data_IF_078737226032
#
_entry.id   IF_078737226032
#
_cell.length_a   1.000
_cell.length_b   1.000
_cell.length_c   1.000
_cell.angle_alpha   90.00
_cell.angle_beta   90.00
_cell.angle_gamma   90.00
#
_symmetry.space_group_name_H-M   'P 1'
#
loop_
_entity.id
_entity.type
_entity.pdbx_description
1 polymer ?
#
# COMPACT_ATOMS: atom_id res chain seq x y z
N UNK A 1 10.79 -8.33 44.47
CA UNK A 1 10.84 -9.51 43.74
C UNK A 1 9.62 -9.80 43.25
N UNK A 2 8.59 -9.30 41.91
CA UNK A 2 7.33 -9.75 42.12
C UNK A 2 7.19 -10.80 41.33
N UNK A 3 6.77 -11.47 41.61
CA UNK A 3 6.46 -13.18 41.23
C UNK A 3 5.12 -13.00 40.14
N UNK A 4 5.40 -12.53 38.99
CA UNK A 4 4.99 -13.29 37.49
C UNK A 4 5.95 -13.83 36.97
N UNK A 5 5.84 -14.07 35.48
CA UNK A 5 6.81 -14.97 34.67
C UNK A 5 7.98 -13.58 33.75
N UNK A 6 8.21 -13.88 35.07
CA UNK A 6 9.68 -12.57 35.00
C UNK A 6 11.18 -13.50 34.44
N UNK A 7 11.95 -12.72 33.48
CA UNK A 7 13.52 -13.56 33.42
C UNK A 7 13.37 -14.18 32.25
N UNK A 8 12.18 -14.11 31.10
CA UNK A 8 12.57 -15.21 29.95
C UNK A 8 13.45 -14.39 29.20
N UNK A 9 15.03 -15.36 28.36
CA UNK A 9 15.69 -14.97 27.50
C UNK A 9 14.98 -14.88 26.51
N UNK A 10 14.63 -13.63 26.02
CA UNK A 10 13.87 -13.66 24.54
C UNK A 10 14.91 -13.04 23.28
N UNK A 11 15.16 -14.09 22.44
CA UNK A 11 15.58 -13.96 21.32
C UNK A 11 15.27 -13.24 20.17
N UNK A 12 15.64 -11.62 19.87
CA UNK A 12 14.77 -11.02 19.23
C UNK A 12 14.88 -10.83 17.72
N UNK A 13 14.55 -10.69 17.06
CA UNK A 13 14.78 -10.89 15.38
C UNK A 13 16.40 -10.24 15.13
N UNK A 14 16.58 -9.44 15.23
CA UNK A 14 18.12 -8.45 15.67
C UNK A 14 19.25 -9.39 16.34
N UNK A 15 19.23 -10.70 17.15
CA UNK A 15 19.87 -10.58 18.02
C UNK A 15 20.37 -12.22 16.64
N UNK A 16 21.88 -12.32 17.44
CA UNK A 16 22.59 -13.42 16.83
C UNK A 16 22.17 -15.02 17.19
N UNK A 17 21.22 -15.08 18.03
CA UNK A 17 20.55 -16.22 18.63
C UNK A 17 20.09 -17.02 17.44
N UNK A 18 20.12 -18.42 16.97
CA UNK A 18 19.86 -19.18 16.20
C UNK A 18 19.43 -18.22 14.98
N UNK A 19 19.93 -17.28 14.27
CA UNK A 19 19.89 -16.65 13.39
C UNK A 19 20.01 -17.45 11.75
N UNK A 20 19.96 -19.16 11.16
CA UNK A 20 19.44 -19.82 10.89
C UNK A 20 18.52 -20.36 10.87
N UNK A 21 17.93 -20.50 11.84
CA UNK A 21 16.89 -21.54 12.57
C UNK A 21 15.53 -21.32 12.08
N UNK A 22 15.01 -19.98 12.21
CA UNK A 22 13.73 -19.43 11.82
C UNK A 22 13.14 -19.20 10.48
N UNK A 23 13.90 -19.76 9.25
CA UNK A 23 13.85 -19.56 7.67
C UNK A 23 14.79 -20.84 6.97
N UNK A 24 14.54 -20.29 5.49
CA UNK A 24 15.53 -21.61 5.11
C UNK A 24 16.36 -20.49 4.51
N UNK A 25 17.98 -21.04 4.47
CA UNK A 25 18.72 -20.18 3.58
C UNK A 25 18.37 -19.85 2.20
N UNK A 26 19.25 -18.95 1.34
CA UNK A 26 19.11 -18.73 -0.02
C UNK A 26 19.85 -19.82 -0.24
N UNK A 27 20.83 -20.83 -0.05
CA UNK A 27 21.77 -22.02 -0.61
C UNK A 27 20.85 -22.93 -0.31
N UNK A 28 20.04 -22.96 0.96
CA UNK A 28 18.79 -24.08 0.84
C UNK A 28 17.57 -23.85 -0.08
N UNK A 29 17.31 -23.22 0.08
CA UNK A 29 16.27 -22.66 -1.35
C UNK A 29 16.74 -22.85 -2.71
N UNK A 30 17.95 -22.52 -2.92
CA UNK A 30 18.43 -22.90 -4.14
C UNK A 30 18.56 -23.96 -5.23
N UNK A 31 18.97 -24.97 -3.65
CA UNK A 31 19.08 -25.92 -3.81
C UNK A 31 18.20 -26.94 -3.88
N UNK A 32 16.55 -26.76 -2.88
CA UNK A 32 15.67 -27.13 -3.34
C UNK A 32 14.93 -27.03 -4.66
N UNK A 33 14.89 -25.65 -5.32
CA UNK A 33 14.75 -25.27 -6.60
C UNK A 33 15.19 -26.52 -7.68
N UNK A 34 16.73 -26.27 -7.74
CA UNK A 34 17.19 -27.18 -8.54
C UNK A 34 16.78 -28.50 -8.65
N UNK A 35 16.75 -29.29 -7.24
CA UNK A 35 16.44 -30.83 -7.34
C UNK A 35 15.00 -30.82 -7.75
N UNK A 36 14.28 -30.20 -7.73
CA UNK A 36 12.98 -30.15 -8.26
C UNK A 36 12.67 -29.16 -9.61
N UNK A 37 13.71 -29.17 -10.23
CA UNK A 37 13.48 -28.75 -12.15
C UNK A 37 12.98 -27.14 -11.69
N UNK A 38 13.02 -26.78 -10.47
CA UNK A 38 12.57 -25.37 -10.86
C UNK A 38 13.33 -24.04 -10.72
N UNK A 39 14.94 -24.35 -10.95
CA UNK A 39 15.68 -23.92 -11.05
C UNK A 39 15.76 -22.14 -11.80
N UNK A 40 15.20 -22.33 -12.92
CA UNK A 40 14.86 -20.57 -13.90
C UNK A 40 14.31 -20.23 -13.27
N UNK A 41 13.42 -20.06 -12.05
CA UNK A 41 12.51 -19.43 -11.22
C UNK A 41 13.45 -18.76 -10.15
N UNK A 42 14.71 -18.68 -9.43
CA UNK A 42 15.56 -18.52 -8.38
C UNK A 42 15.49 -16.91 -8.40
N UNK A 43 15.31 -16.32 -9.77
CA UNK A 43 15.86 -14.96 -9.68
C UNK A 43 14.11 -13.86 -9.30
N UNK A 44 13.19 -14.64 -9.65
CA UNK A 44 12.08 -14.21 -9.38
C UNK A 44 11.70 -14.80 -7.74
N UNK A 45 11.74 -16.05 -7.70
CA UNK A 45 11.91 -16.73 -5.88
C UNK A 45 12.30 -15.63 -4.91
N UNK A 46 13.48 -14.79 -5.58
CA UNK A 46 14.21 -13.77 -4.32
C UNK A 46 13.83 -12.39 -4.29
N UNK A 47 12.84 -12.06 -5.35
CA UNK A 47 12.32 -11.47 -5.62
C UNK A 47 10.97 -11.17 -5.05
N UNK A 48 10.59 -12.41 -4.90
CA UNK A 48 8.86 -12.43 -4.62
C UNK A 48 9.19 -12.81 -2.96
N UNK A 49 10.03 -13.46 -2.32
CA UNK A 49 9.73 -14.22 -1.08
C UNK A 49 11.16 -14.10 0.35
N UNK A 50 12.07 -13.56 -0.61
CA UNK A 50 13.14 -13.13 0.13
C UNK A 50 13.19 -11.77 0.75
N UNK A 51 13.93 -11.49 1.83
CA UNK A 51 14.20 -10.24 2.36
C UNK A 51 14.01 -9.82 3.89
N UNK A 52 13.90 -11.45 4.67
CA UNK A 52 13.98 -12.02 5.97
C UNK A 52 15.23 -11.36 6.61
N UNK A 53 15.77 -10.84 7.77
CA UNK A 53 17.44 -10.49 8.63
C UNK A 53 16.60 -10.86 9.78
N UNK A 54 17.37 -12.08 10.10
CA UNK A 54 17.45 -12.32 11.25
C UNK A 54 19.07 -12.47 12.12
N UNK A 55 19.14 -11.42 12.96
CA UNK A 55 20.77 -11.20 13.38
C UNK A 55 21.46 -10.60 12.58
N UNK A 56 22.60 -11.78 11.97
CA UNK A 56 23.34 -10.93 10.93
C UNK A 56 23.19 -11.71 9.51
N UNK A 57 22.33 -12.73 9.80
CA UNK A 57 21.71 -13.29 8.45
C UNK A 57 20.76 -12.64 7.59
N UNK A 58 21.46 -12.62 6.22
CA UNK A 58 20.60 -11.97 5.52
C UNK A 58 20.42 -13.13 4.29
N UNK A 59 18.64 -12.61 3.93
CA UNK A 59 18.66 -13.96 2.68
C UNK A 59 17.92 -15.12 3.34
N UNK A 60 16.87 -14.98 4.54
CA UNK A 60 16.40 -15.58 4.74
C UNK A 60 14.98 -15.42 4.45
N UNK A 61 14.36 -17.07 4.06
CA UNK A 61 12.94 -16.72 3.27
C UNK A 61 11.79 -17.63 4.45
N UNK A 62 10.96 -17.05 3.92
CA UNK A 62 9.89 -17.76 4.43
C UNK A 62 9.79 -19.44 3.90
N UNK A 63 9.46 -20.54 5.40
CA UNK A 63 9.30 -21.98 4.80
C UNK A 63 8.23 -21.99 4.42
N UNK A 64 6.85 -21.52 4.32
CA UNK A 64 5.75 -21.92 4.13
C UNK A 64 5.32 -21.12 2.73
N UNK A 65 5.88 -20.22 2.51
CA UNK A 65 6.30 -19.41 0.80
C UNK A 65 6.67 -20.29 0.26
N UNK A 66 7.60 -20.18 0.00
CA UNK A 66 8.82 -21.85 -0.63
C UNK A 66 8.14 -22.82 -0.73
N UNK A 67 7.63 -23.61 0.26
CA UNK A 67 7.26 -25.06 0.14
C UNK A 67 6.15 -24.92 -0.61
N UNK A 68 5.45 -23.85 -0.39
CA UNK A 68 4.04 -23.89 -1.33
C UNK A 68 3.98 -23.17 -2.90
N UNK A 69 5.29 -22.23 -2.90
CA UNK A 69 5.83 -22.27 -4.17
C UNK A 69 6.34 -23.90 -5.23
N UNK A 70 6.88 -24.52 -4.58
CA UNK A 70 7.40 -25.61 -4.91
C UNK A 70 6.15 -26.64 -5.13
N UNK A 71 5.56 -26.70 -4.10
CA UNK A 71 4.05 -27.61 -4.23
C UNK A 71 3.20 -27.07 -5.42
N UNK A 72 2.66 -26.05 -5.51
CA UNK A 72 1.99 -25.52 -6.73
C UNK A 72 3.00 -25.56 -7.73
N UNK A 73 3.44 -25.87 -8.21
CA UNK A 73 4.39 -26.25 -9.51
C UNK A 73 4.85 -24.99 -10.44
N UNK A 74 5.72 -24.38 -9.32
CA UNK A 74 6.28 -22.65 -9.66
C UNK A 74 5.66 -21.70 -9.60
N UNK A 75 4.02 -21.51 -9.29
CA UNK A 75 2.81 -21.04 -9.11
C UNK A 75 3.60 -19.19 -8.47
N UNK A 76 3.50 -18.35 -8.47
CA UNK A 76 3.80 -16.91 -7.45
C UNK A 76 2.65 -16.55 -6.76
N UNK A 77 2.58 -16.78 -5.61
CA UNK A 77 1.34 -16.29 -4.59
C UNK A 77 1.73 -15.86 -3.48
N UNK A 78 0.90 -14.89 -2.71
CA UNK A 78 0.73 -14.83 -1.46
C UNK A 78 0.64 -16.10 -0.84
N UNK A 79 1.37 -17.06 -0.53
CA UNK A 79 1.06 -17.94 0.67
C UNK A 79 1.13 -17.49 1.57
N UNK A 80 2.19 -16.26 2.78
CA UNK A 80 1.87 -16.24 3.99
C UNK A 80 0.58 -15.78 4.27
N UNK A 81 -0.26 -15.06 3.23
CA UNK A 81 -1.09 -13.52 3.07
C UNK A 81 -2.33 -14.49 4.13
N UNK A 82 -2.52 -15.99 4.29
CA UNK A 82 -3.62 -16.80 4.74
C UNK A 82 -3.94 -16.99 6.45
N UNK A 83 -2.56 -16.16 7.19
CA UNK A 83 -2.46 -16.93 8.59
C UNK A 83 -3.25 -15.58 9.47
N UNK A 84 -4.01 -16.17 10.90
CA UNK A 84 -4.90 -15.30 11.71
C UNK A 84 -3.96 -14.27 12.03
N UNK A 85 -2.77 -13.58 12.27
CA UNK A 85 -1.97 -12.72 12.63
C UNK A 85 -2.42 -11.40 11.74
N UNK A 86 -3.16 -11.72 10.33
CA UNK A 86 -3.73 -10.56 9.59
C UNK A 86 -4.78 -9.71 10.07
N UNK A 87 -5.88 -10.49 10.92
CA UNK A 87 -7.02 -9.74 11.20
C UNK A 87 -6.78 -9.11 12.19
N UNK A 88 -5.97 -9.27 13.57
CA UNK A 88 -5.26 -7.93 14.59
C UNK A 88 -4.48 -6.91 13.74
N UNK A 89 -3.32 -7.09 12.78
CA UNK A 89 -3.12 -5.86 11.76
C UNK A 89 -3.79 -5.38 11.13
N UNK A 90 -4.68 -6.09 10.55
CA UNK A 90 -6.27 -5.13 9.61
C UNK A 90 -6.75 -4.32 10.39
N UNK A 91 -7.00 -4.72 12.03
CA UNK A 91 -7.38 -3.74 12.71
C UNK A 91 -6.95 -2.64 13.21
N UNK A 92 -5.40 -2.96 13.53
CA UNK A 92 -4.70 -1.96 14.02
C UNK A 92 -4.24 -0.52 12.81
N UNK A 93 -4.16 -1.14 11.81
CA UNK A 93 -3.95 -0.10 10.59
C UNK A 93 -5.70 0.77 10.26
N UNK A 94 -6.25 0.19 10.08
CA UNK A 94 -7.47 0.17 9.97
C UNK A 94 -8.27 1.03 10.79
N UNK A 95 -7.68 0.84 12.40
CA UNK A 95 -8.27 1.96 13.72
C UNK A 95 -7.15 2.67 13.51
N UNK A 96 -5.98 3.18 13.07
CA UNK A 96 -4.76 3.64 13.18
C UNK A 96 -4.79 4.77 13.03
N UNK A 97 -4.00 5.74 13.91
CA UNK A 97 -3.93 7.17 13.62
C UNK A 97 -4.07 7.44 11.48
N UNK A 98 -4.06 8.87 11.53
CA UNK A 98 -3.86 9.30 10.15
C UNK A 98 -2.31 9.07 9.77
N UNK A 99 -1.36 9.07 10.50
CA UNK A 99 0.12 8.92 10.82
C UNK A 99 0.31 7.50 10.47
N UNK A 100 -0.22 6.47 10.88
CA UNK A 100 0.19 5.40 10.57
C UNK A 100 -0.60 4.61 9.01
N UNK A 101 -1.90 5.28 8.55
CA UNK A 101 -1.96 5.44 7.09
C UNK A 101 -1.54 5.74 5.88
N UNK A 102 -0.93 7.04 6.65
CA UNK A 102 0.37 7.66 5.63
C UNK A 102 1.55 7.26 5.55
N UNK A 103 2.06 6.35 6.63
CA UNK A 103 3.01 5.83 6.44
C UNK A 103 2.77 4.15 5.71
N UNK A 104 1.67 3.85 5.95
CA UNK A 104 1.66 2.38 5.19
C UNK A 104 1.65 2.96 3.80
N UNK A 105 0.81 4.07 3.35
CA UNK A 105 0.56 4.68 1.80
C UNK A 105 2.48 5.03 1.75
N UNK A 106 2.99 5.58 2.10
CA UNK A 106 4.69 5.46 1.85
C UNK A 106 5.34 3.95 1.27
N UNK A 107 5.17 2.98 1.98
CA UNK A 107 5.49 1.89 2.20
C UNK A 107 4.91 1.20 1.09
N UNK A 108 3.68 1.56 0.63
CA UNK A 108 3.06 0.93 -0.31
C UNK A 108 3.47 1.31 -1.85
N UNK A 109 3.80 2.71 -1.66
CA UNK A 109 4.69 3.27 -2.61
C UNK A 109 6.24 3.38 -2.98
N UNK A 110 6.57 2.39 -2.07
CA UNK A 110 7.91 1.90 -1.95
C UNK A 110 9.14 3.07 -1.34
N UNK A 111 8.47 4.04 -0.83
CA UNK A 111 8.99 4.55 0.17
C UNK A 111 9.48 4.04 1.65
N UNK A 112 10.49 4.20 2.16
CA UNK A 112 10.99 3.76 3.43
C UNK A 112 10.21 5.19 4.65
N UNK A 113 9.66 4.27 5.93
CA UNK A 113 9.48 4.84 6.89
C UNK A 113 10.81 4.78 8.07
N UNK A 114 10.45 5.70 8.75
CA UNK A 114 10.84 5.64 10.28
C UNK A 114 10.24 5.80 11.29
N UNK A 115 10.61 4.85 12.21
CA UNK A 115 9.81 4.47 13.64
C UNK A 115 10.52 3.98 14.62
N UNK A 116 10.71 4.41 15.93
CA UNK A 116 11.24 3.68 17.38
C UNK A 116 10.60 2.40 17.02
N UNK A 117 11.77 1.41 17.76
CA UNK A 117 11.38 -0.36 17.52
C UNK A 117 11.67 -0.24 18.73
N UNK A 118 10.98 -0.95 19.61
CA UNK A 118 11.29 -2.10 20.61
C UNK A 118 10.98 -3.13 20.61
N UNK A 119 11.31 -4.04 20.29
CA UNK A 119 11.10 -5.56 19.73
C UNK A 119 10.53 -6.32 20.87
N UNK A 120 10.61 -5.90 21.80
CA UNK A 120 9.26 -6.43 23.39
C UNK A 120 8.22 -5.92 23.60
N UNK A 121 7.20 -6.07 22.64
CA UNK A 121 6.25 -5.39 21.90
C UNK A 121 5.17 -5.95 23.53
N UNK A 122 5.04 -4.61 24.13
CA UNK A 122 3.79 -4.43 24.83
C UNK A 122 2.63 -4.22 24.03
N UNK A 123 1.58 -5.51 24.16
CA UNK A 123 0.90 -5.66 23.01
C UNK A 123 -1.13 -4.95 24.06
N UNK A 124 -0.66 -4.26 25.01
CA UNK A 124 -1.09 -3.47 25.22
C UNK A 124 -1.34 -1.58 24.82
N UNK A 125 -0.26 -1.89 24.43
CA UNK A 125 0.11 -0.14 23.86
C UNK A 125 -0.35 -0.33 22.46
N UNK A 126 -0.39 -1.47 21.85
CA UNK A 126 -0.53 -1.42 20.13
C UNK A 126 -2.12 -0.66 19.97
N UNK A 127 -3.03 -0.29 20.51
CA UNK A 127 -4.29 0.82 20.10
C UNK A 127 -3.47 2.06 20.94
N UNK A 128 -2.73 2.32 21.38
CA UNK A 128 -2.28 4.03 21.65
C UNK A 128 -1.10 4.47 21.49
N UNK A 129 -0.28 3.47 21.01
CA UNK A 129 1.29 3.88 20.26
C UNK A 129 1.65 3.35 19.06
N UNK A 130 1.71 4.31 18.30
CA UNK A 130 2.18 3.80 16.73
C UNK A 130 3.25 3.08 16.23
N UNK A 131 4.56 2.72 17.55
CA UNK A 131 5.89 2.21 17.35
C UNK A 131 5.38 1.24 17.76
N UNK A 132 4.22 0.63 18.43
CA UNK A 132 3.93 -0.17 18.89
C UNK A 132 3.09 -1.48 17.74
N UNK A 133 3.02 -0.82 16.69
CA UNK A 133 2.14 -1.30 15.43
C UNK A 133 3.58 -1.62 15.00
N UNK A 134 4.44 -0.59 14.13
CA UNK A 134 5.84 -0.43 13.67
C UNK A 134 6.59 -2.16 14.21
N UNK A 135 6.55 -1.80 15.44
CA UNK A 135 7.34 -2.95 16.14
C UNK A 135 6.68 -4.80 16.04
N UNK A 136 5.44 -4.38 16.09
CA UNK A 136 5.31 -5.60 15.61
C UNK A 136 5.06 -6.30 14.55
N UNK A 137 4.82 -5.10 13.10
CA UNK A 137 5.24 -5.40 11.81
C UNK A 137 6.32 -5.69 11.44
N UNK A 138 7.74 -5.35 11.95
CA UNK A 138 8.65 -5.66 11.42
C UNK A 138 8.96 -6.83 12.56
N UNK A 139 8.84 -7.02 13.80
CA UNK A 139 9.22 -8.77 14.03
C UNK A 139 8.24 -9.60 13.97
N UNK A 140 6.94 -9.35 13.26
CA UNK A 140 6.88 -10.41 12.87
C UNK A 140 7.35 -10.66 11.47
N UNK A 141 8.09 -9.57 10.59
CA UNK A 141 8.51 -10.05 9.55
C UNK A 141 7.29 -9.79 8.13
N UNK A 142 6.76 -8.37 8.36
CA UNK A 142 5.93 -7.47 7.42
C UNK A 142 7.23 -6.75 6.73
N UNK A 143 7.82 -6.13 8.06
CA UNK A 143 8.84 -4.86 7.60
C UNK A 143 10.00 -5.58 7.24
N UNK A 144 11.32 -4.96 7.22
CA UNK A 144 12.28 -5.85 6.90
C UNK A 144 13.41 -3.68 7.40
N UNK A 145 14.06 -4.11 8.19
CA UNK A 145 14.98 -3.04 8.39
C UNK A 145 16.17 -2.52 7.53
N UNK A 146 16.49 -1.82 6.94
CA UNK A 146 17.14 -1.41 5.43
C UNK A 146 17.89 -0.89 6.47
N UNK A 147 17.74 0.30 7.41
CA UNK A 147 19.01 0.81 8.45
C UNK A 147 18.38 0.64 10.07
N UNK A 148 19.45 0.57 10.96
CA UNK A 148 19.11 0.75 12.32
C UNK A 148 20.10 1.62 13.25
N UNK A 149 19.97 2.83 13.71
CA UNK A 149 20.81 3.38 14.55
C UNK A 149 20.06 3.56 15.66
N UNK A 150 20.88 2.49 16.93
CA UNK A 150 19.95 2.22 18.31
C UNK A 150 18.27 1.77 18.26
N UNK A 151 17.40 2.36 18.82
CA UNK A 151 15.88 2.13 18.58
C UNK A 151 15.31 3.07 17.24
N UNK A 152 15.71 3.56 16.54
CA UNK A 152 15.45 3.98 15.31
C UNK A 152 15.81 3.49 14.19
N UNK A 153 14.66 2.93 13.43
CA UNK A 153 14.68 1.84 12.33
C UNK A 153 14.02 2.80 10.95
N UNK A 154 14.89 2.38 10.02
CA UNK A 154 14.08 2.71 8.98
C UNK A 154 13.75 1.65 7.88
N UNK A 155 12.24 1.43 7.91
CA UNK A 155 11.67 0.23 7.84
C UNK A 155 10.89 0.78 6.05
N UNK A 156 11.09 -0.95 5.45
CA UNK A 156 10.45 -1.11 4.00
C UNK A 156 10.19 -2.57 4.09
N UNK A 157 8.64 -2.73 3.40
CA UNK A 157 8.33 -3.82 3.11
C UNK A 157 9.49 -5.21 2.39
N UNK A 158 9.37 -5.97 3.31
CA UNK A 158 9.94 -7.58 3.40
C UNK A 158 9.95 -8.03 2.19
N UNK A 159 8.98 -7.47 1.14
CA UNK A 159 8.94 -8.67 -0.20
C UNK A 159 7.70 -8.02 -0.90
N UNK A 160 7.84 -8.87 -2.35
CA UNK A 160 6.67 -8.67 -3.10
C UNK A 160 5.14 -9.64 -2.54
N UNK A 161 5.60 -10.05 -1.92
CA UNK A 161 3.94 -11.38 -1.05
C UNK A 161 3.69 -10.13 -0.41
N UNK A 162 4.56 -9.39 0.58
CA UNK A 162 3.68 -8.61 1.68
C UNK A 162 3.09 -7.53 1.08
N UNK A 163 3.52 -6.35 0.19
CA UNK A 163 3.26 -5.77 -0.45
C UNK A 163 1.72 -6.36 -0.99
N UNK A 164 2.04 -7.22 -1.70
CA UNK A 164 0.74 -7.94 -2.47
C UNK A 164 -0.50 -8.66 -1.27
N UNK A 165 -0.13 -8.66 -0.31
CA UNK A 165 -0.38 -9.56 0.57
C UNK A 165 -1.22 -7.80 1.50
N UNK A 166 -1.04 -6.88 1.47
CA UNK A 166 -1.73 -5.21 2.42
C UNK A 166 -2.33 -5.10 0.70
N UNK A 167 -2.01 -4.78 -0.14
CA UNK A 167 -3.19 -4.60 -1.46
C UNK A 167 -4.41 -5.53 -1.12
N UNK A 168 -4.40 -6.99 -0.50
CA UNK A 168 -5.73 -7.48 -0.73
C UNK A 168 -6.26 -7.13 0.22
N UNK A 169 -5.67 -7.01 1.41
CA UNK A 169 -6.14 -6.84 2.60
C UNK A 169 -6.88 -5.51 2.78
N UNK A 170 -6.30 -4.34 2.21
CA UNK A 170 -7.11 -2.73 2.20
C UNK A 170 -8.16 -3.02 1.07
N UNK A 171 -7.85 -4.04 0.16
CA UNK A 171 -9.22 -4.33 -0.75
C UNK A 171 -10.90 -4.66 -0.16
N UNK A 172 -10.00 -5.52 1.46
CA UNK A 172 -11.17 -6.33 1.76
C UNK A 172 -11.94 -5.09 2.94
N UNK A 173 -11.30 -3.90 3.03
CA UNK A 173 -11.97 -2.49 3.74
C UNK A 173 -13.22 -2.22 2.67
N UNK A 174 -12.73 -2.11 1.68
CA UNK A 174 -13.93 -1.88 0.49
C UNK A 174 -15.00 -2.56 0.63
N UNK A 175 -14.81 -4.09 0.66
CA UNK A 175 -15.92 -5.32 0.53
C UNK A 175 -17.43 -5.10 1.09
N UNK A 176 -17.26 -4.70 2.25
CA UNK A 176 -18.08 -4.92 2.95
C UNK A 176 -19.99 -4.91 2.58
N UNK A 177 -20.08 -4.33 1.41
CA UNK A 177 -21.52 -3.88 0.89
C UNK A 177 -21.31 -4.35 -0.65
N UNK A 178 -20.61 -5.75 -1.17
CA UNK A 178 -20.73 -6.09 -2.15
C UNK A 178 -20.52 -5.24 -3.89
N UNK A 179 -21.03 -5.63 -4.56
CA UNK A 179 -20.63 -5.21 -6.18
C UNK A 179 -20.02 -3.62 -6.83
N UNK A 180 -20.32 -2.50 -5.69
CA UNK A 180 -19.90 -1.03 -5.72
C UNK A 180 -18.96 -0.79 -6.21
N UNK A 181 -17.20 -1.70 -5.48
CA UNK A 181 -16.08 -1.16 -5.79
C UNK A 181 -16.04 -2.13 -7.77
N UNK A 182 -16.15 -2.98 -7.81
CA UNK A 182 -16.44 -2.98 -9.43
C UNK A 182 -16.78 -2.06 -10.28
N UNK A 183 -18.15 -1.75 -9.76
CA UNK A 183 -18.86 -1.01 -10.41
C UNK A 183 -18.25 0.83 -10.52
N UNK A 184 -17.56 1.27 -9.37
CA UNK A 184 -16.27 2.07 -9.40
C UNK A 184 -15.69 2.29 -10.47
N UNK A 185 -15.04 0.92 -10.41
CA UNK A 185 -13.66 0.54 -11.53
C UNK A 185 -14.11 0.78 -12.75
N UNK A 186 -15.30 0.33 -13.22
CA UNK A 186 -16.05 0.05 -14.55
C UNK A 186 -16.23 1.68 -14.65
N UNK A 187 -17.00 2.31 -13.86
CA UNK A 187 -17.51 3.51 -14.29
C UNK A 187 -15.95 4.77 -14.67
N UNK A 188 -14.95 4.64 -13.64
CA UNK A 188 -13.50 5.31 -14.14
C UNK A 188 -12.84 4.68 -15.50
N UNK A 189 -13.11 3.65 -15.81
CA UNK A 189 -12.92 2.99 -17.11
C UNK A 189 -13.26 3.42 -18.11
N UNK A 190 -15.37 3.54 -18.23
CA UNK A 190 -15.83 3.89 -18.85
C UNK A 190 -15.96 5.32 -19.17
N UNK A 191 -15.04 6.09 -18.07
CA UNK A 191 -15.48 7.79 -18.16
C UNK A 191 -16.94 7.90 -17.78
N UNK A 192 -17.70 7.50 -16.84
CA UNK A 192 -19.24 7.81 -16.64
C UNK A 192 -18.87 7.99 -15.11
N UNK A 193 -18.51 10.02 -15.36
CA UNK A 193 -18.31 10.68 -14.31
C UNK A 193 -19.55 11.12 -12.94
N UNK A 194 -20.78 10.38 -13.52
CA UNK A 194 -22.01 10.29 -12.59
C UNK A 194 -22.09 9.16 -11.88
N UNK A 195 -21.75 7.79 -12.40
CA UNK A 195 -21.60 6.61 -11.36
C UNK A 195 -20.30 6.59 -10.49
N UNK A 196 -19.43 7.58 -11.09
CA UNK A 196 -17.74 7.54 -10.51
C UNK A 196 -18.63 8.13 -9.59
N UNK A 197 -19.17 9.61 -9.17
CA UNK A 197 -19.51 10.72 -8.46
C UNK A 197 -20.26 9.43 -7.07
N UNK A 198 -21.89 8.92 -7.94
CA UNK A 198 -22.59 7.86 -7.06
C UNK A 198 -21.68 6.83 -6.06
N UNK A 199 -20.82 6.26 -6.77
CA UNK A 199 -20.13 4.89 -6.35
C UNK A 199 -18.90 5.36 -5.15
N UNK A 200 -18.24 6.21 -5.91
CA UNK A 200 -17.05 7.04 -4.37
C UNK A 200 -17.74 7.65 -3.57
N UNK A 201 -19.16 8.25 -3.27
CA UNK A 201 -19.58 8.90 -2.22
C UNK A 201 -20.25 7.55 -1.18
N UNK A 202 -20.73 6.53 -1.90
CA UNK A 202 -21.37 5.63 -1.28
C UNK A 202 -20.15 5.08 -0.60
N UNK A 203 -18.61 4.74 -1.16
CA UNK A 203 -18.10 3.76 -0.55
C UNK A 203 -17.36 4.95 0.69
N UNK A 204 -17.04 6.32 0.33
CA UNK A 204 -16.70 7.51 1.13
C UNK A 204 -17.66 7.78 2.46
N UNK A 205 -18.80 7.66 2.46
CA UNK A 205 -19.82 7.42 3.57
C UNK A 205 -19.22 6.39 4.76
N UNK A 206 -19.37 4.51 3.95
CA UNK A 206 -19.74 3.91 4.28
C UNK A 206 -18.12 3.60 5.47
N UNK A 207 -16.88 3.86 4.73
CA UNK A 207 -15.33 3.45 4.75
C UNK A 207 -15.02 4.52 5.73
N UNK A 208 -15.55 6.14 5.35
CA UNK A 208 -14.49 7.23 6.17
C UNK A 208 -15.64 7.07 7.68
N UNK A 209 -16.60 6.59 7.76
CA UNK A 209 -17.29 6.67 8.75
C UNK A 209 -16.55 5.09 10.30
N UNK A 210 -15.96 4.74 9.59
CA UNK A 210 -14.58 3.52 10.75
C UNK A 210 -13.78 4.35 10.98
N UNK A 211 -13.28 5.30 9.94
CA UNK A 211 -12.25 6.18 10.73
C UNK A 211 -11.89 7.11 11.10
N UNK A 212 -13.01 7.90 11.53
CA UNK A 212 -12.84 8.96 12.42
C UNK A 212 -12.11 10.25 11.63
N UNK A 213 -12.34 10.16 10.66
CA UNK A 213 -11.95 11.18 9.97
C UNK A 213 -12.62 12.60 10.45
N UNK A 214 -11.51 13.19 11.18
CA UNK A 214 -12.32 13.91 12.55
C UNK A 214 -12.81 15.70 11.37
N UNK A 215 -13.59 16.26 11.58
CA UNK A 215 -14.11 17.63 11.66
C UNK A 215 -12.97 18.23 12.12
N UNK A 216 -12.07 18.01 12.08
CA UNK A 216 -10.84 18.79 12.26
C UNK A 216 -9.67 19.09 11.74
N UNK A 217 -9.01 20.22 11.30
CA UNK A 217 -8.58 21.01 10.39
C UNK A 217 -6.89 20.66 10.57
N UNK A 218 -6.70 18.89 10.34
CA UNK A 218 -5.44 18.32 10.06
C UNK A 218 -4.91 19.54 8.67
N UNK A 219 -3.64 19.00 8.54
CA UNK A 219 -2.84 19.62 7.79
C UNK A 219 -3.25 19.14 6.68
N UNK A 220 -3.82 20.26 5.17
CA UNK A 220 -4.69 19.25 4.54
C UNK A 220 -3.75 18.52 3.38
N UNK A 221 -2.67 18.74 3.11
CA UNK A 221 -1.85 17.75 2.41
C UNK A 221 -2.12 16.42 3.00
N UNK A 222 -1.52 16.12 4.50
CA UNK A 222 -2.21 14.74 4.94
C UNK A 222 -3.27 14.42 4.83
N UNK A 223 -4.67 14.97 4.50
CA UNK A 223 -5.82 14.40 4.55
C UNK A 223 -5.77 13.90 2.54
N UNK A 224 -5.36 14.97 1.96
CA UNK A 224 -4.93 14.18 0.64
C UNK A 224 -4.18 13.00 0.21
N UNK A 225 -2.86 12.59 1.57
CA UNK A 225 -2.12 11.47 1.41
C UNK A 225 -3.48 10.34 1.24
N UNK A 226 -4.50 10.78 2.95
CA UNK A 226 -5.22 9.61 2.79
C UNK A 226 -6.32 9.46 2.22
N UNK A 227 -6.63 9.91 1.59
CA UNK A 227 -7.37 9.95 0.07
C UNK A 227 -6.57 9.26 -1.10
N UNK A 228 -5.57 10.12 -1.53
CA UNK A 228 -4.98 9.33 -2.24
C UNK A 228 -4.28 7.67 -2.01
N UNK A 229 -4.23 7.59 -0.75
CA UNK A 229 -3.82 6.05 -0.70
C UNK A 229 -5.55 5.05 -0.51
N UNK A 230 -6.32 5.85 -0.57
CA UNK A 230 -7.72 5.24 -0.28
C UNK A 230 -7.76 4.86 -1.58
N UNK A 231 -7.92 5.91 -2.45
CA UNK A 231 -8.52 5.83 -3.95
C UNK A 231 -7.02 4.62 -4.86
N UNK A 232 -5.81 4.76 -4.54
CA UNK A 232 -4.92 3.73 -5.18
C UNK A 232 -5.54 2.33 -4.40
N UNK A 233 -5.60 2.36 -3.40
CA UNK A 233 -6.58 0.88 -2.70
C UNK A 233 -7.64 0.25 -3.69
N UNK A 234 -8.45 1.40 -4.14
CA UNK A 234 -9.19 1.39 -5.08
C UNK A 234 -9.21 0.77 -6.25
N UNK A 235 -8.01 1.10 -7.12
CA UNK A 235 -7.76 0.97 -8.15
C UNK A 235 -6.46 -0.30 -8.40
N UNK A 236 -6.04 -1.04 -7.00
CA UNK A 236 -5.17 -1.35 -7.40
C UNK A 236 -5.35 -2.91 -8.10
N UNK A 237 -6.77 -3.46 -8.10
CA UNK A 237 -7.17 -4.86 -8.99
C UNK A 237 -6.73 -4.55 -10.32
N UNK A 238 -6.50 -3.26 -10.93
CA UNK A 238 -6.75 -2.93 -12.70
C UNK A 238 -5.14 -2.58 -12.54
N UNK A 239 -4.12 -3.59 -11.69
CA UNK A 239 -2.63 -3.55 -11.90
C UNK A 239 -2.26 -4.66 -12.54
N UNK A 240 -3.44 -5.55 -13.02
CA UNK A 240 -3.13 -6.71 -14.04
C UNK A 240 -3.54 -6.40 -15.42
N UNK A 241 -4.03 -5.35 -15.45
CA UNK A 241 -4.31 -4.80 -17.21
C UNK A 241 -3.64 -3.12 -17.05
N UNK A 242 -3.49 -2.60 -15.96
CA UNK A 242 -2.91 -1.22 -16.12
C UNK A 242 -1.22 -0.99 -15.23
N UNK A 243 -0.30 -0.28 -15.86
CA UNK A 243 0.92 0.37 -15.11
C UNK A 243 0.19 1.85 -14.17
N UNK A 244 0.31 1.09 -12.96
CA UNK A 244 -0.54 2.26 -11.73
C UNK A 244 0.46 2.68 -11.21
N UNK A 245 0.81 3.93 -11.23
CA UNK A 245 2.15 4.59 -10.39
C UNK A 245 1.63 5.82 -9.95
N UNK A 246 1.93 6.32 -9.09
CA UNK A 246 1.34 7.35 -7.86
C UNK A 246 2.87 8.25 -7.24
N UNK A 247 2.89 9.14 -7.16
CA UNK A 247 3.67 10.54 -6.82
C UNK A 247 4.85 10.68 -7.60
N UNK A 248 4.90 9.94 -8.86
CA UNK A 248 6.09 9.70 -10.11
C UNK A 248 6.13 11.34 -10.62
N UNK A 249 7.53 12.05 -10.50
CA UNK A 249 7.35 13.38 -11.77
C UNK A 249 7.41 12.54 -12.75
N UNK A 250 6.15 13.42 -13.58
CA UNK A 250 5.96 14.02 -15.18
C UNK A 250 5.75 15.68 -15.27
N UNK A 251 6.29 16.15 -16.57
CA UNK A 251 6.05 17.25 -17.36
C UNK A 251 7.49 17.91 -15.89
N UNK A 252 6.58 19.09 -15.18
CA UNK A 252 6.85 20.01 -14.16
C UNK A 252 6.50 19.99 -12.92
N UNK A 253 6.28 18.42 -12.26
CA UNK A 253 5.19 18.13 -11.07
C UNK A 253 5.26 17.10 -10.94
N UNK A 254 4.78 16.32 -9.75
CA UNK A 254 4.58 15.61 -9.69
C UNK A 254 2.74 15.04 -9.48
N UNK A 255 2.59 13.84 -10.04
CA UNK A 255 0.71 13.72 -10.14
C UNK A 255 0.64 12.25 -9.20
N UNK A 256 -0.55 12.95 -9.08
CA UNK A 256 -1.00 11.86 -7.33
C UNK A 256 -1.55 10.47 -8.44
N UNK A 257 -2.37 10.51 -9.15
CA UNK A 257 -1.99 8.89 -9.79
C UNK A 257 -2.26 8.59 -11.45
N UNK A 258 -1.21 8.12 -11.60
CA UNK A 258 -1.57 7.42 -13.35
C UNK A 258 -1.52 6.18 -13.51
N UNK A 259 -2.25 5.93 -14.28
CA UNK A 259 -2.63 4.56 -15.12
C UNK A 259 -2.12 4.58 -16.64
N UNK A 260 -1.44 3.89 -16.62
CA UNK A 260 -1.24 3.55 -17.99
C UNK A 260 -1.59 1.79 -18.51
N UNK A 261 -2.65 2.10 -19.36
CA UNK A 261 -2.80 0.48 -19.84
C UNK A 261 -1.82 0.19 -20.81
N UNK A 262 -2.51 -1.09 -20.73
CA UNK A 262 -1.12 -2.08 -21.01
C UNK A 262 -1.75 -2.62 -22.97
N UNK A 263 -3.33 -2.82 -22.67
CA UNK A 263 -3.51 -2.64 -24.37
C UNK A 263 -3.80 -1.10 -24.55
N UNK A 264 -3.97 -1.38 -25.62
CA UNK A 264 -3.85 0.10 -26.56
C UNK A 264 -5.39 0.27 -26.85
N UNK A 265 -6.34 -0.21 -26.55
CA UNK A 265 -7.83 -0.14 -26.79
C UNK A 265 -8.48 0.72 -25.37
N UNK A 266 -7.87 0.37 -24.35
CA UNK A 266 -8.16 0.89 -23.33
C UNK A 266 -7.33 2.53 -23.13
N UNK A 267 -7.94 3.35 -22.63
CA UNK A 267 -7.41 4.77 -22.31
C UNK A 267 -6.75 4.94 -20.98
N UNK A 268 -5.49 5.11 -21.05
CA UNK A 268 -4.78 5.68 -19.52
C UNK A 268 -5.82 6.87 -18.67
N UNK A 269 -5.25 7.25 -17.62
CA UNK A 269 -6.12 7.84 -17.23
C UNK A 269 -4.99 8.50 -15.63
N UNK A 270 -5.23 9.90 -15.89
CA UNK A 270 -4.24 10.67 -15.03
C UNK A 270 -5.53 11.53 -13.85
N UNK A 271 -5.13 11.71 -12.90
CA UNK A 271 -5.91 11.27 -11.54
C UNK A 271 -5.08 12.69 -10.17
N UNK A 272 -6.02 13.92 -10.15
CA UNK A 272 -4.88 14.20 -9.05
C UNK A 272 -6.37 15.02 -7.95
N UNK A 273 -6.22 14.74 -6.80
CA UNK A 273 -6.72 14.77 -5.41
C UNK A 273 -6.60 16.05 -5.07
N UNK A 274 -7.72 16.66 -4.42
CA UNK A 274 -7.67 18.03 -3.97
C UNK A 274 -8.90 18.12 -2.42
N UNK A 275 -7.84 18.42 -1.82
CA UNK A 275 -9.30 18.83 -0.39
C UNK A 275 -9.64 20.29 -0.38
N UNK A 276 -10.58 20.10 -0.15
CA UNK A 276 -11.54 21.62 0.04
C UNK A 276 -11.37 22.12 0.85
N UNK A 277 -10.77 23.47 1.31
CA UNK A 277 -10.62 24.33 2.48
C UNK A 277 -11.57 25.34 1.89
N UNK A 278 -12.07 25.74 2.89
CA UNK A 278 -13.27 26.81 3.28
C UNK A 278 -12.62 28.09 3.42
N UNK A 279 -11.53 28.43 3.57
CA UNK A 279 -10.63 29.57 3.77
C UNK A 279 -9.81 30.12 2.20
N UNK A 280 -9.55 28.93 1.56
CA UNK A 280 -8.87 28.92 -0.06
C UNK A 280 -9.98 28.73 -1.20
N UNK A 281 -10.95 27.60 -0.79
CA UNK A 281 -12.25 27.58 -1.62
C UNK A 281 -13.37 27.86 -2.11
N UNK A 282 -13.98 28.21 -2.75
CA UNK A 282 -15.15 28.53 -2.84
C UNK A 282 -16.48 27.26 -2.99
N UNK A 283 -16.18 26.29 -3.33
CA UNK A 283 -17.14 25.16 -3.45
C UNK A 283 -16.26 24.06 -3.87
N UNK A 284 -16.51 22.80 -3.42
CA UNK A 284 -16.60 21.44 -4.56
C UNK A 284 -16.04 21.16 -5.68
N UNK A 285 -16.94 22.38 -6.25
CA UNK A 285 -16.82 22.39 -7.89
C UNK A 285 -15.30 23.16 -8.13
N UNK A 286 -15.20 24.29 -7.39
CA UNK A 286 -13.92 24.77 -7.66
C UNK A 286 -12.67 23.88 -7.62
N UNK A 287 -12.36 23.52 -6.34
CA UNK A 287 -11.50 22.43 -5.75
C UNK A 287 -11.45 21.28 -6.94
N UNK A 288 -12.68 20.67 -7.33
CA UNK A 288 -12.32 19.79 -8.65
C UNK A 288 -11.34 20.51 -9.80
N UNK A 289 -12.24 21.42 -10.29
CA UNK A 289 -11.68 22.50 -11.14
C UNK A 289 -9.78 22.65 -11.12
N UNK A 290 -10.01 23.14 -9.47
CA UNK A 290 -8.17 23.13 -9.35
C UNK A 290 -7.27 22.06 -9.61
N UNK A 291 -8.13 20.33 -9.75
CA UNK A 291 -6.70 19.23 -9.74
C UNK A 291 -6.94 19.17 -10.87
N UNK A 292 -8.05 19.95 -11.71
CA UNK A 292 -7.98 19.32 -13.46
C UNK A 292 -7.04 20.50 -13.67
N UNK A 293 -6.79 21.52 -13.70
CA UNK A 293 -6.14 22.67 -14.11
C UNK A 293 -4.26 22.35 -13.80
N UNK A 294 -4.12 21.47 -12.32
CA UNK A 294 -3.01 21.36 -12.16
C UNK A 294 -2.22 19.74 -12.95
N UNK A 295 -3.59 19.13 -13.65
CA UNK A 295 -2.88 18.26 -14.37
C UNK A 295 -2.28 18.73 -15.68
N UNK A 296 -2.75 20.21 -16.25
CA UNK A 296 -2.59 20.55 -17.21
C UNK A 296 -1.34 21.55 -16.88
N UNK A 297 -1.45 22.38 -16.00
CA UNK A 297 -0.40 23.37 -15.78
C UNK A 297 1.04 22.38 -16.03
N UNK A 298 0.84 21.43 -15.42
CA UNK A 298 1.92 20.69 -14.93
C UNK A 298 2.33 19.54 -15.60
N UNK A 299 1.51 19.65 -16.83
CA UNK A 299 1.38 19.15 -18.23
C UNK A 299 2.59 17.18 -17.76
N UNK A 300 1.45 16.64 -16.84
CA UNK A 300 0.93 15.51 -16.79
C UNK A 300 1.38 14.02 -17.33
N UNK A 301 0.62 14.93 -18.81
CA UNK A 301 0.63 14.03 -20.10
C UNK A 301 2.21 13.39 -20.74
N UNK A 302 2.88 14.42 -19.87
CA UNK A 302 3.86 14.24 -21.07
C UNK A 302 4.55 12.49 -21.05
N UNK A 303 4.84 12.12 -19.96
CA UNK A 303 5.23 10.33 -19.87
C UNK A 303 4.23 9.64 -20.40
N UNK A 304 2.87 9.72 -21.01
CA UNK A 304 2.07 8.92 -21.22
C UNK A 304 2.19 9.12 -23.22
N UNK A 305 2.58 10.49 -23.59
CA UNK A 305 2.96 10.87 -24.70
C UNK A 305 4.15 10.47 -25.77
N UNK A 306 5.10 10.33 -24.83
CA UNK A 306 6.57 9.74 -24.81
C UNK A 306 6.35 8.45 -24.49
N UNK A 307 5.60 7.65 -24.18
CA UNK A 307 5.23 6.57 -24.44
C UNK A 307 3.80 6.22 -25.65
N UNK A 308 3.95 6.70 -26.60
CA UNK A 308 3.41 6.04 -27.58
C UNK A 308 2.18 6.81 -27.81
N UNK A 309 1.31 6.76 -26.33
CA UNK A 309 -0.41 7.21 -25.97
C UNK A 309 -0.78 8.39 -26.61
N UNK A 310 -1.67 8.22 -27.32
CA UNK A 310 -2.23 9.48 -28.14
C UNK A 310 -3.03 10.71 -27.19
N UNK A 311 -2.99 11.73 -26.99
CA UNK A 311 -3.65 12.79 -25.86
C UNK A 311 -5.23 12.30 -25.80
N UNK A 312 -5.91 11.90 -26.76
CA UNK A 312 -7.45 11.59 -27.02
C UNK A 312 -7.61 10.32 -26.71
N UNK A 313 -6.72 9.37 -26.23
CA UNK A 313 -6.98 7.68 -25.21
C UNK A 313 -6.45 8.62 -23.78
N UNK A 314 -6.24 9.67 -23.41
CA UNK A 314 -5.94 9.93 -21.72
C UNK A 314 -7.31 10.79 -21.17
N UNK A 315 -7.32 10.01 -20.40
CA UNK A 315 -8.68 10.73 -19.52
C UNK A 315 -7.69 10.99 -17.81
N UNK A 316 -8.38 12.38 -18.05
CA UNK A 316 -8.04 13.50 -16.95
C UNK A 316 -9.03 13.82 -15.94
N UNK A 317 -8.89 13.32 -14.52
CA UNK A 317 -9.75 13.28 -13.83
C UNK A 317 -9.24 14.41 -12.76
N UNK A 318 -10.21 15.20 -11.56
CA UNK A 318 -9.84 15.78 -10.97
C UNK A 318 -10.97 15.47 -9.61
N UNK A 319 -10.60 15.62 -8.43
CA UNK A 319 -11.41 14.75 -7.48
C UNK A 319 -11.12 15.77 -6.28
N UNK A 320 -12.09 16.20 -6.05
CA UNK A 320 -12.28 16.98 -4.75
C UNK A 320 -12.68 16.28 -3.09
N UNK A 321 -12.35 16.55 -2.30
CA UNK A 321 -12.77 15.79 -1.05
C UNK A 321 -13.04 16.49 -0.12
N UNK A 322 -14.16 16.75 0.76
CA UNK A 322 -14.78 17.22 2.13
C UNK A 322 -15.31 16.49 2.95
N UNK A 323 -14.21 16.07 4.03
CA UNK A 323 -14.50 14.74 4.43
C UNK A 323 -14.90 13.56 4.29
N UNK A 324 -16.92 13.52 4.12
CA UNK A 324 -17.18 12.33 3.42
C UNK A 324 -17.77 12.39 2.37
N UNK A 325 -17.85 13.54 1.63
CA UNK A 325 -18.62 14.02 0.22
C UNK A 325 -17.41 14.26 -0.64
N UNK A 326 -17.05 13.28 -1.98
CA UNK A 326 -16.33 13.37 -3.18
C UNK A 326 -17.28 14.12 -3.90
N UNK A 327 -16.71 14.91 -4.89
CA UNK A 327 -16.73 15.52 -5.90
C UNK A 327 -15.89 15.15 -7.35
N UNK A 328 -15.56 14.34 -8.56
CA UNK A 328 -15.17 13.88 -9.48
C UNK A 328 -15.55 14.42 -10.91
N UNK A 329 -14.36 15.54 -11.14
CA UNK A 329 -14.71 15.93 -12.89
C UNK A 329 -14.10 15.29 -13.70
N UNK A 330 -14.14 15.03 -14.85
CA UNK A 330 -13.55 15.10 -15.90
C UNK A 330 -13.56 15.94 -16.84
N UNK A 331 -12.03 16.24 -17.54
CA UNK A 331 -11.68 17.04 -18.52
C UNK A 331 -12.05 16.58 -19.92
N UNK A 332 -13.06 17.21 -20.50
CA UNK A 332 -13.98 16.39 -21.73
C UNK A 332 -12.62 16.78 -23.18
#
# INVERSE_FOLDING_TARGET
MFSDMNHIDVAAITTHKYETAFGFTQKEVFAALDHVELGKYKKQVKQWYDGFMIGRCKDIYNPWSITKFIDSDGRFDTYWANTSSNTLINRLIAKGSRHVKCNMEDLMNGKQIRAHIDEMIDFSLLDVDENAIWALLFTTGYLRADHAEEDLYTLSFTNIEIKKMFVRMFRKWFYRRGSDFGDFQKALLAGNVEDMNYYMNMVAKTTFSYFDCGSGYGAIDETERFYHGFVLGLLAELSDHYHITSNRESGIGRYDIMMKAVDARQSSCIIEFKVFDPKRDKDLEECADKALRQIEEKCYVTELLADGIDAVDIKKYGFAFEGKTVLIKQKI
#
